data_IF_628750749570
#
_entry.id   IF_628750749570
#
_cell.length_a   1.000
_cell.length_b   1.000
_cell.length_c   1.000
_cell.angle_alpha   90.00
_cell.angle_beta   90.00
_cell.angle_gamma   90.00
#
_symmetry.space_group_name_H-M   'P 1'
#
loop_
_entity.id
_entity.type
_entity.pdbx_description
1 polymer ?
#
# COMPACT_ATOMS: atom_id res chain seq x y z
N UNK A 1 -8.51 -6.55 27.45
CA UNK A 1 -6.82 -5.46 27.34
C UNK A 1 -5.92 -6.03 26.77
N UNK A 2 -6.22 -6.89 26.13
CA UNK A 2 -4.90 -7.43 25.36
C UNK A 2 -5.02 -7.36 23.93
N UNK A 3 -6.11 -6.44 23.57
CA UNK A 3 -6.14 -6.10 21.85
C UNK A 3 -6.43 -4.25 22.08
N UNK A 4 -7.01 -3.82 23.15
CA UNK A 4 -7.34 -2.61 23.31
C UNK A 4 -6.41 -1.86 24.46
N UNK A 5 -6.02 -0.65 24.19
CA UNK A 5 -5.84 0.12 23.26
C UNK A 5 -4.76 -0.03 22.27
N UNK A 6 -4.97 0.03 20.98
CA UNK A 6 -3.68 -0.65 19.75
C UNK A 6 -2.67 0.55 20.05
N UNK A 7 -1.51 0.10 19.39
CA UNK A 7 -0.38 1.11 19.48
C UNK A 7 -0.44 2.03 18.55
N UNK A 8 -0.55 1.83 16.84
CA UNK A 8 -0.89 2.22 15.37
C UNK A 8 -1.91 1.98 14.77
N UNK A 9 -2.84 2.90 14.33
CA UNK A 9 -3.80 2.96 13.20
C UNK A 9 -3.14 3.46 12.03
N UNK A 10 -3.27 2.57 10.71
CA UNK A 10 -2.80 2.83 9.60
C UNK A 10 -3.78 3.18 8.89
N UNK A 11 -4.12 4.16 7.81
CA UNK A 11 -5.34 4.78 7.28
C UNK A 11 -4.88 6.04 6.44
N UNK A 12 -5.85 5.80 5.27
CA UNK A 12 -5.91 6.92 4.37
C UNK A 12 -6.58 7.80 4.66
N UNK A 13 -5.93 9.22 4.07
CA UNK A 13 -6.50 10.39 4.52
C UNK A 13 -7.94 10.62 4.20
N UNK A 14 -8.77 9.88 3.42
CA UNK A 14 -9.72 10.53 3.10
C UNK A 14 -10.98 9.97 3.86
N UNK A 15 -10.41 8.95 4.49
CA UNK A 15 -11.77 8.43 5.76
C UNK A 15 -11.14 8.56 7.26
N UNK A 16 -10.07 9.92 7.11
CA UNK A 16 -10.00 10.53 8.72
C UNK A 16 -11.58 10.81 9.55
N UNK A 17 -11.96 11.79 9.10
CA UNK A 17 -13.07 12.30 9.58
C UNK A 17 -14.53 11.02 9.44
N UNK A 18 -14.77 10.19 8.73
CA UNK A 18 -15.79 9.12 8.53
C UNK A 18 -15.16 8.54 9.04
N UNK A 19 -13.97 7.91 9.71
CA UNK A 19 -13.42 6.80 10.60
C UNK A 19 -12.86 6.97 11.60
N UNK A 20 -11.64 7.39 11.14
CA UNK A 20 -10.95 7.73 12.97
C UNK A 20 -11.58 9.04 13.69
N UNK A 21 -12.13 9.53 13.61
CA UNK A 21 -12.44 11.07 14.14
C UNK A 21 -13.57 9.35 15.11
N UNK A 22 -14.76 8.86 14.19
CA UNK A 22 -15.87 8.24 14.80
C UNK A 22 -15.05 7.44 15.95
N UNK A 23 -14.00 6.78 15.82
CA UNK A 23 -12.96 6.07 16.80
C UNK A 23 -12.50 6.32 17.94
N UNK A 24 -11.82 7.45 17.25
CA UNK A 24 -11.46 8.55 18.66
C UNK A 24 -12.59 8.91 19.60
N UNK A 25 -14.04 9.60 19.18
CA UNK A 25 -14.46 9.74 20.12
C UNK A 25 -15.61 8.90 20.66
N UNK A 26 -15.98 7.53 20.06
CA UNK A 26 -16.80 6.61 20.25
C UNK A 26 -16.08 6.12 21.69
N UNK A 27 -14.61 5.98 21.05
CA UNK A 27 -13.31 5.20 22.34
C UNK A 27 -13.65 6.15 23.50
N UNK A 28 -13.57 7.16 23.62
CA UNK A 28 -13.27 7.91 24.60
C UNK A 28 -14.90 8.22 25.38
N UNK A 29 -15.84 8.29 24.69
CA UNK A 29 -17.11 8.40 25.24
C UNK A 29 -17.23 6.80 25.89
N UNK A 30 -16.94 5.60 25.76
CA UNK A 30 -17.63 4.14 26.49
C UNK A 30 -16.41 3.86 26.90
N UNK A 31 -15.15 4.23 26.66
CA UNK A 31 -14.22 3.74 27.74
C UNK A 31 -12.97 4.40 28.43
N UNK A 32 -13.32 5.51 28.22
CA UNK A 32 -12.63 6.87 28.59
C UNK A 32 -11.10 7.00 28.21
N UNK A 33 -10.34 5.90 27.21
CA UNK A 33 -9.48 6.24 26.78
C UNK A 33 -9.18 6.13 24.96
N UNK A 34 -7.85 6.66 25.09
CA UNK A 34 -7.76 6.52 23.19
C UNK A 34 -8.13 4.84 22.22
N UNK A 35 -8.45 5.14 21.57
CA UNK A 35 -8.25 3.69 20.83
C UNK A 35 -7.03 3.26 20.41
N UNK A 36 -6.03 4.42 20.13
CA UNK A 36 -4.54 4.08 19.61
C UNK A 36 -3.57 5.50 19.88
N UNK A 37 -2.37 4.95 19.86
CA UNK A 37 -1.43 5.87 20.26
C UNK A 37 -0.61 7.05 19.04
N UNK A 38 -0.78 6.46 18.42
CA UNK A 38 -0.64 6.69 16.80
C UNK A 38 -1.36 6.41 15.38
N UNK A 39 -1.28 7.40 14.65
CA UNK A 39 -1.95 7.40 13.65
C UNK A 39 -1.64 7.64 11.98
N UNK A 40 -0.92 6.70 11.63
CA UNK A 40 0.01 6.65 10.58
C UNK A 40 -0.93 7.09 9.18
N UNK A 41 -0.73 8.27 8.51
CA UNK A 41 -1.42 8.49 7.62
C UNK A 41 -1.30 8.29 6.37
N UNK A 42 -1.50 7.59 5.36
CA UNK A 42 -0.65 7.14 3.81
C UNK A 42 -1.61 8.47 2.91
N UNK A 43 -0.59 8.32 2.11
CA UNK A 43 -1.24 8.71 0.47
C UNK A 43 -2.08 8.02 -0.18
N UNK A 44 -3.39 8.02 -1.15
CA UNK A 44 -4.12 7.15 -2.21
C UNK A 44 -3.11 6.64 -3.37
N UNK A 45 -3.72 5.98 -4.07
CA UNK A 45 -3.51 4.93 -5.95
C UNK A 45 -4.46 6.08 -6.24
N UNK A 46 -4.19 6.73 -7.66
CA UNK A 46 -4.71 7.36 -8.46
C UNK A 46 -4.01 6.34 -9.46
N UNK A 47 -5.22 6.51 -10.64
CA UNK A 47 -4.93 6.19 -12.00
C UNK A 47 -4.04 7.47 -12.94
N UNK A 48 -3.64 6.80 -13.61
CA UNK A 48 -2.85 7.07 -14.73
C UNK A 48 -2.86 8.65 -15.04
N UNK A 49 -4.32 9.23 -14.97
CA UNK A 49 -4.17 10.50 -15.20
C UNK A 49 -4.57 11.55 -13.69
N UNK A 50 -4.39 10.81 -12.63
CA UNK A 50 -4.17 11.12 -11.07
C UNK A 50 -5.28 11.51 -10.37
N UNK A 51 -6.77 10.86 -10.94
CA UNK A 51 -7.79 11.08 -10.49
C UNK A 51 -7.82 9.78 -10.09
N UNK A 52 -8.90 10.06 -8.43
CA UNK A 52 -8.86 8.61 -7.28
C UNK A 52 -10.00 8.03 -7.86
N UNK A 53 -8.88 6.61 -8.19
CA UNK A 53 -9.88 5.31 -8.44
C UNK A 53 -11.22 5.21 -8.00
N UNK A 54 -12.08 4.72 -8.58
CA UNK A 54 -13.39 4.49 -8.11
C UNK A 54 -14.12 3.57 -8.68
N UNK A 55 -15.26 2.70 -8.18
CA UNK A 55 -15.67 1.80 -8.74
C UNK A 55 -16.61 2.26 -10.30
N UNK A 56 -17.02 3.53 -9.95
CA UNK A 56 -18.32 4.20 -10.84
C UNK A 56 -17.37 5.20 -11.82
N UNK A 57 -16.21 5.36 -11.97
CA UNK A 57 -15.52 5.82 -13.06
C UNK A 57 -15.22 4.78 -13.63
N UNK A 58 -15.07 3.17 -13.38
CA UNK A 58 -14.18 2.00 -13.49
C UNK A 58 -12.79 2.43 -13.77
N UNK A 59 -12.25 3.07 -13.26
CA UNK A 59 -10.79 3.55 -13.75
C UNK A 59 -9.99 2.97 -12.18
N UNK A 60 -10.72 1.67 -11.69
CA UNK A 60 -9.88 0.90 -10.52
C UNK A 60 -8.91 -0.20 -11.23
N UNK A 61 -7.73 -0.77 -10.78
CA UNK A 61 -6.90 -1.99 -11.08
C UNK A 61 -7.05 -2.57 -10.24
N UNK A 62 -7.60 -3.98 -10.94
CA UNK A 62 -7.45 -5.13 -10.14
C UNK A 62 -6.33 -5.45 -9.42
N UNK A 63 -5.77 -5.75 -8.82
CA UNK A 63 -4.22 -6.50 -7.90
C UNK A 63 -4.27 -7.54 -8.36
N UNK A 64 -4.98 -8.37 -8.85
CA UNK A 64 -5.04 -9.88 -8.90
C UNK A 64 -4.50 -9.96 -10.42
N UNK A 65 -5.06 -9.16 -11.21
CA UNK A 65 -4.95 -9.27 -12.52
C UNK A 65 -3.38 -8.69 -12.75
N UNK A 66 -2.83 -7.84 -11.96
CA UNK A 66 -1.39 -7.14 -12.20
C UNK A 66 -0.45 -8.25 -11.46
N UNK A 67 -1.22 -9.53 -10.46
CA UNK A 67 0.12 -10.37 -9.79
C UNK A 67 -0.36 -11.57 -10.84
N UNK A 68 -1.14 -11.82 -11.81
CA UNK A 68 -1.46 -12.93 -12.82
C UNK A 68 -0.27 -12.54 -13.74
N UNK A 69 -0.18 -11.08 -14.19
CA UNK A 69 0.62 -10.60 -15.68
C UNK A 69 2.10 -10.31 -15.21
N UNK A 70 2.25 -9.66 -13.59
CA UNK A 70 3.96 -9.25 -13.44
C UNK A 70 4.35 -10.59 -12.28
N UNK A 71 3.55 -11.05 -11.27
CA UNK A 71 3.65 -11.63 -10.20
C UNK A 71 3.77 -10.58 -9.57
N UNK A 72 3.81 -11.26 -7.87
CA UNK A 72 3.66 -10.79 -6.85
C UNK A 72 4.81 -10.11 -6.29
N UNK A 73 5.76 -10.18 -6.61
CA UNK A 73 7.18 -9.37 -6.41
C UNK A 73 7.02 -8.17 -6.81
N UNK A 74 7.16 -8.56 -7.91
CA UNK A 74 7.43 -7.07 -8.65
C UNK A 74 6.15 -5.78 -8.41
N UNK A 75 4.90 -6.38 -8.04
CA UNK A 75 3.76 -5.41 -7.55
C UNK A 75 3.98 -4.79 -6.37
N UNK A 76 4.39 -5.87 -5.33
CA UNK A 76 5.42 -5.15 -3.58
C UNK A 76 6.42 -4.65 -3.94
N UNK A 77 7.45 -4.56 -4.48
CA UNK A 77 8.26 -4.25 -5.16
C UNK A 77 7.81 -2.10 -5.31
N UNK A 78 7.21 -2.62 -6.37
CA UNK A 78 6.22 -1.25 -6.76
C UNK A 78 5.73 -0.23 -5.98
N UNK A 79 4.68 -0.91 -5.32
CA UNK A 79 4.41 0.03 -4.16
C UNK A 79 5.17 0.29 -2.97
N UNK A 80 6.23 -0.33 -2.70
CA UNK A 80 7.04 0.25 -1.53
C UNK A 80 8.13 1.32 -2.28
N UNK A 81 8.56 1.36 -3.45
CA UNK A 81 9.60 1.67 -3.88
C UNK A 81 9.09 3.29 -4.57
N UNK A 82 7.63 3.44 -4.72
CA UNK A 82 6.82 4.23 -5.31
C UNK A 82 6.44 5.30 -4.44
N UNK A 83 5.81 4.14 -3.35
CA UNK A 83 5.43 5.22 -1.83
C UNK A 83 6.20 6.25 -1.42
N UNK A 84 5.81 7.63 -0.59
CA UNK A 84 6.36 8.53 -0.18
C UNK A 84 5.49 8.22 1.36
N UNK A 85 5.19 8.56 2.63
CA UNK A 85 4.16 8.89 3.64
C UNK A 85 3.48 10.17 3.46
N UNK A 86 2.57 10.11 3.41
CA UNK A 86 1.68 11.17 3.04
C UNK A 86 1.24 11.63 1.81
N UNK A 87 1.95 10.73 0.40
CA UNK A 87 1.63 11.38 -1.00
C UNK A 87 1.19 10.48 -1.52
N UNK A 88 0.28 10.62 -2.34
CA UNK A 88 -0.42 10.08 -3.38
C UNK A 88 0.55 9.44 -4.22
N UNK A 89 0.07 8.06 -4.56
CA UNK A 89 1.03 7.48 -5.49
C UNK A 89 0.03 7.58 -7.47
N UNK A 90 0.74 8.27 -8.05
CA UNK A 90 0.19 7.51 -9.57
C UNK A 90 0.04 6.36 -10.04
N UNK A 91 -0.90 4.87 -10.28
CA UNK A 91 -0.59 3.95 -10.90
C UNK A 91 -0.08 4.55 -12.46
N UNK A 92 1.17 3.22 -12.46
CA UNK A 92 1.43 2.83 -13.70
C UNK A 92 2.07 1.94 -13.99
N UNK A 93 1.73 1.38 -15.13
CA UNK A 93 2.13 -0.09 -15.13
C UNK A 93 3.77 -0.28 -16.16
N UNK A 94 3.96 0.94 -16.76
CA UNK A 94 5.27 0.57 -17.29
C UNK A 94 6.29 0.66 -16.08
N UNK A 95 5.81 1.07 -14.67
CA UNK A 95 6.83 1.05 -13.73
C UNK A 95 6.56 -0.34 -12.61
N UNK A 96 5.20 -1.03 -12.82
CA UNK A 96 5.42 -2.45 -12.77
C UNK A 96 6.26 -3.19 -13.40
N UNK A 97 6.16 -3.13 -14.89
CA UNK A 97 7.25 -3.72 -15.63
C UNK A 97 8.79 -3.74 -15.40
N UNK A 98 9.05 -2.30 -15.42
CA UNK A 98 10.38 -1.74 -14.71
C UNK A 98 10.35 -2.81 -13.23
N UNK A 99 9.88 -2.77 -12.87
CA UNK A 99 9.73 -3.68 -11.39
C UNK A 99 10.37 -5.06 -11.54
N UNK A 100 9.33 -5.55 -12.24
CA UNK A 100 9.42 -7.04 -12.53
C UNK A 100 10.96 -7.52 -13.80
N UNK A 101 11.09 -6.61 -14.75
CA UNK A 101 12.30 -6.77 -14.98
C UNK A 101 13.54 -6.55 -13.85
N UNK A 102 13.89 -5.95 -12.90
CA UNK A 102 14.19 -5.41 -12.03
C UNK A 102 14.64 -6.72 -11.02
N UNK A 103 13.29 -7.15 -10.91
CA UNK A 103 13.23 -8.49 -9.83
C UNK A 103 14.29 -9.87 -10.61
N UNK A 104 13.38 -9.57 -11.73
CA UNK A 104 14.17 -10.79 -12.78
C UNK A 104 15.77 -10.54 -13.03
N UNK A 105 16.10 -9.67 -13.46
CA UNK A 105 17.58 -9.22 -13.11
C UNK A 105 18.28 -10.02 -11.76
N UNK A 106 17.60 -9.49 -10.43
CA UNK A 106 18.41 -10.09 -9.00
C UNK A 106 18.21 -11.26 -9.07
N UNK A 107 17.06 -11.82 -9.40
CA UNK A 107 16.79 -13.33 -9.81
C UNK A 107 18.16 -14.09 -10.71
N UNK A 108 18.51 -13.52 -11.67
CA UNK A 108 19.29 -14.14 -12.89
C UNK A 108 20.46 -13.99 -12.46
N UNK A 109 21.26 -12.32 -12.02
CA UNK A 109 22.45 -12.53 -11.09
C UNK A 109 22.30 -13.29 -9.84
N UNK A 110 21.67 -13.92 -8.94
CA UNK A 110 21.53 -14.43 -8.06
C UNK A 110 21.75 -16.29 -8.73
N UNK A 111 21.07 -16.87 -9.43
CA UNK A 111 21.38 -17.73 -10.09
C UNK A 111 22.79 -18.26 -10.40
N UNK A 112 23.35 -16.81 -11.10
CA UNK A 112 24.66 -16.97 -12.25
C UNK A 112 25.92 -17.50 -10.89
N UNK A 113 25.74 -16.55 -9.90
CA UNK A 113 26.33 -16.53 -8.64
C UNK A 113 26.51 -17.72 -8.13
N UNK A 114 25.19 -18.50 -7.60
CA UNK A 114 24.81 -19.92 -7.13
C UNK A 114 25.79 -21.03 -7.94
N UNK A 115 25.28 -20.58 -9.50
CA UNK A 115 26.31 -21.33 -10.44
C UNK A 115 27.70 -21.70 -10.79
N UNK A 116 28.08 -20.44 -10.68
CA UNK A 116 29.65 -20.24 -9.87
C UNK A 116 30.56 -20.23 -8.81
N UNK A 117 29.37 -20.72 -7.63
CA UNK A 117 30.31 -20.72 -6.53
C UNK A 117 30.68 -22.37 -6.13
N UNK A 118 32.13 -22.56 -6.10
CA UNK A 118 32.53 -23.78 -5.68
C UNK A 118 32.77 -24.51 -4.29
#
# INVERSE_FOLDING_TARGET
KRYFPTDTLVTGYDIIFFWVARMIFQSIEFTGESPFKNCLIHGLIRDSQGRKMSKSLGNGVDPMDLKDKYGTDAMRYFLTTNSAPGMDLRFDEEKILASWNYINKIWNVSRYVLMNLE
#
